data_IF_842974308649
#
_entry.id   IF_842974308649
#
_cell.length_a   1.000
_cell.length_b   1.000
_cell.length_c   1.000
_cell.angle_alpha   90.00
_cell.angle_beta   90.00
_cell.angle_gamma   90.00
#
_symmetry.space_group_name_H-M   'P 1'
#
loop_
_entity.id
_entity.type
_entity.pdbx_description
1 polymer ?
#
# COMPACT_ATOMS: atom_id res chain seq x y z
N UNK A 1 56.25 -15.10 8.68
CA UNK A 1 56.17 -13.62 7.91
C UNK A 1 55.19 -13.32 7.20
N UNK A 2 54.62 -12.04 8.16
CA UNK A 2 53.60 -10.90 7.85
C UNK A 2 52.39 -12.06 8.15
N UNK A 3 51.27 -11.83 8.84
CA UNK A 3 50.71 -10.34 9.42
C UNK A 3 49.70 -10.14 8.41
N UNK A 4 48.22 -10.63 8.53
CA UNK A 4 46.73 -10.07 9.09
C UNK A 4 46.52 -8.65 8.08
N UNK A 5 45.11 -8.49 8.07
CA UNK A 5 44.13 -7.48 7.95
C UNK A 5 43.10 -7.99 8.07
N UNK A 6 42.44 -7.61 9.52
CA UNK A 6 40.87 -8.13 9.92
C UNK A 6 40.06 -7.28 9.27
N UNK A 7 39.13 -7.05 8.54
CA UNK A 7 38.47 -6.16 8.03
C UNK A 7 37.12 -6.28 9.30
N UNK A 8 37.16 -5.20 10.18
CA UNK A 8 36.10 -4.79 11.30
C UNK A 8 35.04 -4.54 10.60
N UNK A 9 34.26 -5.19 9.71
CA UNK A 9 32.49 -4.72 9.38
C UNK A 9 31.66 -5.26 10.27
N UNK A 10 31.73 -5.86 11.14
CA UNK A 10 30.19 -6.86 11.80
C UNK A 10 29.92 -6.57 13.28
N UNK A 11 30.39 -5.62 13.87
CA UNK A 11 29.74 -5.11 14.99
C UNK A 11 28.52 -4.09 15.35
N UNK A 12 29.01 -2.82 14.54
CA UNK A 12 28.32 -1.74 15.02
C UNK A 12 26.89 -1.45 13.70
N UNK A 13 26.69 -2.38 12.52
CA UNK A 13 26.01 -2.06 11.80
C UNK A 13 24.41 -2.55 12.07
N UNK A 14 24.35 -4.00 13.18
CA UNK A 14 23.44 -4.63 14.30
C UNK A 14 22.85 -3.27 14.95
N UNK A 15 23.64 -3.19 16.15
CA UNK A 15 23.34 -2.05 16.75
C UNK A 15 22.31 -0.48 15.70
N UNK A 16 22.96 -0.06 15.21
CA UNK A 16 21.91 1.05 14.56
C UNK A 16 21.06 0.64 13.98
N UNK A 17 21.18 -0.59 13.55
CA UNK A 17 19.68 -0.82 12.77
C UNK A 17 18.26 -1.03 13.75
N UNK A 18 19.33 -1.92 14.88
CA UNK A 18 18.22 -2.20 15.89
C UNK A 18 17.67 -1.01 16.54
N UNK A 19 18.50 0.06 16.69
CA UNK A 19 18.44 1.43 17.05
C UNK A 19 17.33 1.90 16.31
N UNK A 20 17.28 1.97 14.70
CA UNK A 20 16.30 2.27 13.94
C UNK A 20 14.64 1.77 13.93
N UNK A 21 14.69 0.67 14.07
CA UNK A 21 13.46 -0.11 13.58
C UNK A 21 13.16 -0.16 15.13
N UNK A 22 13.82 -0.04 16.06
CA UNK A 22 13.20 0.03 17.67
C UNK A 22 12.26 1.22 17.49
N UNK A 23 13.32 2.15 17.30
CA UNK A 23 13.13 3.85 17.05
C UNK A 23 11.70 4.15 16.12
N UNK A 24 11.39 3.50 15.09
CA UNK A 24 10.08 3.14 14.76
C UNK A 24 8.78 2.79 14.99
N UNK A 25 9.54 1.64 15.30
CA UNK A 25 8.19 0.51 16.69
C UNK A 25 7.41 1.39 17.51
N UNK A 26 8.44 2.42 18.27
CA UNK A 26 8.58 2.88 19.72
C UNK A 26 8.03 4.81 19.05
N UNK A 27 7.74 4.89 18.02
CA UNK A 27 7.65 6.14 17.48
C UNK A 27 8.44 7.16 17.93
N UNK A 28 10.24 6.99 17.89
CA UNK A 28 10.42 7.67 18.99
C UNK A 28 11.52 8.69 17.99
N UNK A 29 11.17 9.30 17.40
CA UNK A 29 11.46 10.52 16.57
C UNK A 29 13.21 11.23 17.28
N UNK A 30 13.15 11.33 18.18
CA UNK A 30 14.54 11.73 19.26
C UNK A 30 15.82 10.84 18.78
N UNK A 31 15.20 9.54 18.54
CA UNK A 31 16.45 8.43 18.15
C UNK A 31 16.65 8.18 16.75
N UNK A 32 15.76 8.23 16.08
CA UNK A 32 15.89 8.61 14.36
C UNK A 32 16.61 9.67 14.13
N UNK A 33 16.47 11.11 14.51
CA UNK A 33 17.08 12.40 14.39
C UNK A 33 18.61 12.50 14.86
N UNK A 34 18.79 11.15 16.14
CA UNK A 34 20.19 11.42 16.50
C UNK A 34 21.36 10.10 15.64
N UNK A 35 20.76 9.63 14.93
CA UNK A 35 21.18 8.92 13.77
C UNK A 35 21.93 10.09 12.55
N UNK A 36 23.40 9.35 11.70
CA UNK A 36 23.92 10.48 11.31
C UNK A 36 23.32 10.43 9.92
N UNK A 37 22.68 11.41 8.98
CA UNK A 37 22.26 11.85 7.72
C UNK A 37 22.98 10.44 6.80
N UNK A 38 23.92 9.94 6.14
CA UNK A 38 24.25 9.23 5.57
C UNK A 38 24.36 7.41 6.33
N UNK A 39 24.77 7.88 7.34
CA UNK A 39 23.85 6.13 8.38
C UNK A 39 22.24 6.20 8.47
N UNK A 40 21.47 7.02 7.99
CA UNK A 40 20.33 6.82 7.97
C UNK A 40 19.77 6.58 6.56
N UNK A 41 20.45 6.99 5.78
CA UNK A 41 20.55 6.65 4.65
C UNK A 41 20.45 5.87 4.23
N UNK A 42 21.97 5.16 4.45
CA UNK A 42 22.01 3.46 4.32
C UNK A 42 21.01 2.63 4.79
N UNK A 43 20.89 3.21 5.59
CA UNK A 43 19.69 1.98 7.03
C UNK A 43 18.25 2.00 6.37
N UNK A 44 18.32 3.05 5.69
CA UNK A 44 16.81 3.32 4.94
C UNK A 44 16.94 2.03 3.30
N UNK A 45 18.11 1.48 3.49
CA UNK A 45 17.75 0.24 2.73
C UNK A 45 17.81 -0.74 2.97
N UNK A 46 17.89 -1.28 4.16
CA UNK A 46 17.63 -2.15 4.77
C UNK A 46 16.30 -2.62 5.58
N UNK A 47 16.05 -4.18 4.93
CA UNK A 47 14.72 -4.70 5.14
C UNK A 47 14.49 -5.84 6.61
N UNK A 48 13.47 -5.54 7.25
CA UNK A 48 13.45 -6.30 8.43
C UNK A 48 11.79 -7.07 7.70
N UNK A 49 11.72 -8.70 8.41
CA UNK A 49 10.55 -9.18 8.35
C UNK A 49 9.56 -8.85 9.43
N UNK A 50 8.35 -8.47 9.03
CA UNK A 50 7.21 -8.35 9.83
C UNK A 50 5.83 -9.24 9.74
N UNK A 51 5.15 -9.34 10.54
CA UNK A 51 3.91 -10.05 10.64
C UNK A 51 3.37 -9.35 9.73
N UNK A 52 2.29 -9.63 8.65
CA UNK A 52 1.77 -9.09 7.89
C UNK A 52 0.59 -9.74 7.43
N UNK A 53 -0.89 -9.32 6.99
CA UNK A 53 -1.79 -10.43 6.80
C UNK A 53 -1.64 -9.57 5.12
N UNK A 54 -1.04 -8.78 4.85
CA UNK A 54 -1.01 -8.42 3.24
C UNK A 54 -0.49 -9.55 2.25
N UNK A 55 0.93 -10.50 3.02
CA UNK A 55 1.73 -11.48 2.61
C UNK A 55 0.62 -12.96 2.77
N UNK A 56 1.34 -13.89 1.62
CA UNK A 56 1.27 -15.46 2.00
C UNK A 56 2.43 -16.11 1.67
N UNK A 57 3.14 -16.35 2.96
CA UNK A 57 2.48 -17.06 4.50
C UNK A 57 2.80 -15.68 4.99
N UNK A 58 2.25 -15.21 6.30
CA UNK A 58 1.92 -13.73 6.86
C UNK A 58 3.51 -13.05 7.04
N UNK A 59 4.29 -12.99 6.36
CA UNK A 59 5.23 -12.13 6.26
C UNK A 59 5.78 -11.50 5.59
N UNK A 60 6.79 -10.08 5.63
CA UNK A 60 6.81 -8.97 4.47
C UNK A 60 7.69 -8.34 5.03
N UNK A 61 8.85 -8.28 4.22
CA UNK A 61 9.62 -7.22 4.30
C UNK A 61 9.81 -5.90 4.07
N UNK A 62 9.86 -5.11 5.31
CA UNK A 62 9.76 -3.60 5.21
C UNK A 62 10.94 -2.96 5.65
N UNK A 63 11.35 -1.93 4.97
CA UNK A 63 12.14 -1.08 5.43
C UNK A 63 11.71 -0.14 6.39
N UNK A 64 12.90 0.72 7.44
CA UNK A 64 12.23 1.30 8.82
C UNK A 64 11.63 2.20 8.03
N UNK A 65 11.50 2.75 6.80
CA UNK A 65 10.59 4.04 6.55
C UNK A 65 9.16 3.88 6.16
N UNK A 66 9.39 2.56 5.34
CA UNK A 66 7.92 1.74 4.94
C UNK A 66 6.68 1.45 6.27
N UNK A 67 7.79 0.64 7.22
CA UNK A 67 7.20 0.76 8.74
C UNK A 67 6.55 1.86 9.49
N UNK A 68 7.84 2.97 8.85
CA UNK A 68 7.05 4.00 10.23
C UNK A 68 5.59 4.69 8.94
N UNK A 69 5.38 4.63 7.69
CA UNK A 69 4.30 4.68 7.02
C UNK A 69 3.26 3.75 7.30
N UNK A 70 3.50 2.41 7.11
CA UNK A 70 2.45 1.46 7.70
C UNK A 70 1.93 2.09 9.20
N UNK A 71 2.92 2.47 10.24
CA UNK A 71 2.35 2.83 11.56
C UNK A 71 1.66 3.89 11.95
N UNK A 72 1.64 5.03 10.31
CA UNK A 72 1.40 6.25 10.26
C UNK A 72 2.20 7.52 11.18
N UNK A 73 3.64 7.23 11.55
CA UNK A 73 4.42 8.07 11.99
C UNK A 73 4.89 9.03 11.81
N UNK A 74 4.12 9.85 11.77
CA UNK A 74 4.23 11.04 10.32
C UNK A 74 5.34 12.04 10.53
N UNK A 75 6.14 12.26 12.12
CA UNK A 75 6.98 12.81 12.39
C UNK A 75 8.60 12.49 11.57
N UNK A 76 8.09 10.68 11.99
CA UNK A 76 9.37 10.06 11.39
C UNK A 76 9.70 10.30 9.81
N UNK A 77 8.56 10.22 8.98
CA UNK A 77 8.11 9.59 7.41
C UNK A 77 9.01 11.14 7.34
N UNK A 78 8.43 12.58 7.74
CA UNK A 78 8.69 14.09 7.45
C UNK A 78 9.99 13.57 7.28
N UNK A 79 10.61 13.43 8.44
CA UNK A 79 12.38 13.24 9.04
C UNK A 79 13.19 12.53 7.86
N UNK A 80 12.35 11.40 7.44
CA UNK A 80 13.37 10.55 6.40
C UNK A 80 13.16 11.41 5.25
N UNK A 81 12.15 11.82 4.64
CA UNK A 81 12.00 12.63 3.81
C UNK A 81 12.68 13.78 3.00
N UNK A 82 13.04 14.51 4.76
CA UNK A 82 13.50 16.06 4.30
C UNK A 82 15.20 15.22 4.50
N UNK A 83 15.60 13.93 5.07
CA UNK A 83 17.01 13.61 4.45
C UNK A 83 17.24 13.16 3.46
N UNK A 84 16.19 12.85 2.45
CA UNK A 84 16.45 12.38 1.18
C UNK A 84 16.28 11.26 0.97
N UNK A 85 15.29 10.32 1.84
CA UNK A 85 14.93 9.34 1.28
C UNK A 85 13.95 9.15 0.39
N UNK A 86 13.81 8.57 -0.64
CA UNK A 86 12.48 8.37 -1.28
C UNK A 86 11.83 7.98 -1.28
N UNK A 87 10.56 8.69 -2.02
CA UNK A 87 9.18 9.15 -1.50
C UNK A 87 8.37 7.65 -1.17
N UNK A 88 8.73 7.63 -2.89
CA UNK A 88 7.79 5.92 -2.68
C UNK A 88 9.00 4.95 -3.08
N UNK A 89 9.69 4.25 -1.93
CA UNK A 89 10.47 3.10 -1.48
C UNK A 89 9.64 1.69 -2.33
N UNK A 90 9.76 1.33 -3.20
CA UNK A 90 8.98 -0.36 -3.70
C UNK A 90 10.19 -1.20 -4.49
N UNK A 91 10.10 -2.13 -3.53
CA UNK A 91 11.27 -3.51 -3.81
C UNK A 91 10.30 -4.53 -4.64
N UNK A 92 11.04 -4.75 -6.20
CA UNK A 92 10.36 -6.02 -6.95
C UNK A 92 10.38 -7.72 -5.77
N UNK A 93 9.31 -7.98 -6.11
CA UNK A 93 8.80 -9.45 -5.86
C UNK A 93 10.22 -10.02 -6.00
N UNK A 94 10.93 -11.01 -4.99
CA UNK A 94 11.63 -11.71 -4.80
C UNK A 94 11.65 -13.28 -5.22
N UNK A 95 10.45 -13.71 -4.53
CA UNK A 95 10.22 -15.22 -4.11
C UNK A 95 8.85 -15.54 -4.17
N UNK A 96 7.92 -16.85 -4.55
CA UNK A 96 6.67 -16.85 -4.31
C UNK A 96 5.38 -16.24 -3.52
N UNK A 97 6.14 -15.75 -2.49
CA UNK A 97 5.83 -15.46 -1.19
C UNK A 97 5.73 -13.83 -0.90
N UNK A 98 6.38 -13.07 -1.89
CA UNK A 98 6.30 -11.88 -1.41
C UNK A 98 6.02 -10.99 -2.45
N UNK A 99 5.22 -10.06 -1.30
CA UNK A 99 4.17 -8.80 -2.06
C UNK A 99 5.24 -8.05 -2.20
N UNK A 100 4.62 -6.95 -3.20
CA UNK A 100 5.35 -5.69 -3.53
C UNK A 100 4.22 -5.05 -3.60
N UNK A 101 4.79 -3.71 -2.65
CA UNK A 101 3.92 -2.54 -2.67
C UNK A 101 5.16 -1.08 -2.12
N UNK A 102 4.88 0.02 -2.82
CA UNK A 102 5.50 1.20 -2.34
C UNK A 102 5.23 1.90 -0.93
N UNK A 103 5.81 2.48 -0.47
CA UNK A 103 5.83 3.16 0.81
C UNK A 103 4.16 3.92 1.26
N UNK A 104 3.90 4.52 -0.30
CA UNK A 104 2.68 5.32 -0.25
C UNK A 104 1.69 4.23 0.12
N UNK A 105 1.07 3.07 -0.42
CA UNK A 105 0.64 2.12 -0.22
C UNK A 105 0.55 1.78 1.19
N UNK A 106 1.57 1.76 1.99
CA UNK A 106 1.77 1.40 3.94
C UNK A 106 0.85 2.59 4.36
N UNK A 107 1.28 3.17 3.63
CA UNK A 107 0.60 4.75 4.33
C UNK A 107 -1.03 4.81 4.54
N UNK A 108 -1.58 4.81 3.30
CA UNK A 108 -3.02 4.20 2.59
C UNK A 108 -3.14 3.22 3.69
N UNK A 109 -2.67 2.58 4.00
CA UNK A 109 -3.46 1.07 5.12
C UNK A 109 -3.31 1.56 6.12
N UNK A 110 -2.85 2.51 6.80
CA UNK A 110 -2.17 2.93 8.03
C UNK A 110 -3.71 3.86 8.31
N UNK A 111 -4.27 4.13 7.35
CA UNK A 111 -5.55 5.56 7.20
C UNK A 111 -5.02 6.83 8.41
N UNK A 112 -3.73 7.17 8.10
CA UNK A 112 -3.09 8.34 8.88
C UNK A 112 -3.16 9.19 8.02
N UNK A 113 -4.13 9.84 7.92
CA UNK A 113 -4.64 11.02 7.02
C UNK A 113 -3.13 11.75 6.79
N UNK A 114 -2.46 12.47 8.30
CA UNK A 114 -1.32 13.49 8.07
C UNK A 114 0.15 12.82 7.04
N UNK A 115 0.50 11.29 7.45
CA UNK A 115 1.34 10.70 7.09
C UNK A 115 0.80 10.33 5.35
N UNK A 116 -0.38 10.40 5.00
CA UNK A 116 -0.54 9.93 3.53
C UNK A 116 -0.48 11.71 2.75
N UNK A 117 -1.13 12.70 3.68
CA UNK A 117 -0.86 14.05 2.95
C UNK A 117 0.88 13.97 3.01
N UNK A 118 1.33 14.06 3.62
CA UNK A 118 3.23 14.19 3.57
C UNK A 118 3.26 13.51 2.53
N UNK A 119 2.82 12.36 2.71
CA UNK A 119 3.88 11.52 0.71
C UNK A 119 3.07 11.84 -0.32
N UNK A 120 2.14 12.38 -0.52
CA UNK A 120 1.46 13.60 -1.40
C UNK A 120 2.12 14.91 -1.88
N UNK A 121 1.83 15.01 -0.43
CA UNK A 121 3.01 16.80 -0.82
C UNK A 121 3.99 16.53 -1.67
N UNK A 122 4.86 15.22 -0.94
CA UNK A 122 6.60 14.70 -1.65
C UNK A 122 6.43 14.13 -2.92
N UNK A 123 5.27 14.08 -3.54
CA UNK A 123 4.95 13.51 -4.80
C UNK A 123 4.90 11.96 -5.00
N UNK A 124 4.17 11.36 -3.62
CA UNK A 124 4.21 9.87 -3.83
C UNK A 124 2.83 9.51 -5.23
N UNK A 125 3.42 8.63 -6.11
CA UNK A 125 2.40 7.48 -7.04
C UNK A 125 1.21 7.14 -6.84
N UNK A 126 0.51 7.67 -7.06
CA UNK A 126 -1.40 7.79 -6.71
C UNK A 126 -1.89 6.75 -8.07
N UNK A 127 -1.30 6.10 -8.69
CA UNK A 127 -1.54 4.94 -9.98
C UNK A 127 -0.93 3.75 -9.99
N UNK A 128 0.00 3.55 -8.74
CA UNK A 128 1.24 2.20 -8.42
C UNK A 128 0.66 1.24 -7.41
N UNK A 129 0.37 0.07 -7.89
CA UNK A 129 -0.13 -1.02 -6.89
C UNK A 129 0.97 -1.78 -6.08
N UNK A 130 -0.38 -2.28 -5.47
CA UNK A 130 0.64 -3.00 -4.60
C UNK A 130 -0.21 -4.44 -4.63
N UNK A 131 0.99 -5.53 -4.36
CA UNK A 131 0.42 -7.12 -4.55
C UNK A 131 0.15 -7.59 -3.46
N UNK A 132 -0.83 -8.04 -3.12
CA UNK A 132 -1.84 -8.63 -1.80
C UNK A 132 -1.75 -10.13 -2.05
N UNK A 133 -1.74 -11.04 -0.78
CA UNK A 133 -2.46 -12.73 -1.01
C UNK A 133 -4.13 -12.40 -1.15
N UNK A 134 -4.67 -13.27 -2.34
CA UNK A 134 -5.55 -13.41 -2.10
C UNK A 134 -6.68 -13.40 -1.06
N UNK A 135 -5.91 -13.87 0.31
CA UNK A 135 -6.70 -13.87 1.37
C UNK A 135 -7.15 -12.76 1.62
N UNK A 136 -5.98 -11.55 2.18
CA UNK A 136 -6.26 -10.46 2.66
C UNK A 136 -6.80 -9.52 1.38
N UNK A 137 -6.94 -9.94 0.18
CA UNK A 137 -7.69 -8.95 -1.01
C UNK A 137 -9.43 -9.78 -0.24
N UNK A 138 -9.70 -10.78 -0.39
CA UNK A 138 -11.21 -11.07 0.18
C UNK A 138 -11.50 -10.70 1.61
N UNK A 139 -10.56 -10.25 2.29
CA UNK A 139 -10.92 -9.66 3.57
C UNK A 139 -11.08 -7.99 3.34
N UNK A 140 -10.67 -7.76 2.07
CA UNK A 140 -10.54 -6.43 1.89
C UNK A 140 -11.51 -6.08 0.51
N UNK A 141 -11.92 -6.51 -0.43
CA UNK A 141 -13.10 -6.56 -1.28
C UNK A 141 -13.71 -8.25 -1.46
N UNK A 142 -14.72 -8.47 -0.47
CA UNK A 142 -15.52 -9.67 -0.08
C UNK A 142 -15.92 -10.38 -1.11
N UNK A 143 -15.72 -9.81 -2.65
CA UNK A 143 -16.65 -10.07 -3.91
C UNK A 143 -15.65 -10.97 -4.76
N UNK A 144 -14.29 -10.75 -4.60
CA UNK A 144 -13.12 -11.19 -4.88
C UNK A 144 -13.19 -12.22 -4.63
N UNK A 145 -13.42 -13.55 -6.03
CA UNK A 145 -13.52 -15.05 -5.90
C UNK A 145 -12.53 -15.04 -6.81
N UNK A 146 -12.00 -16.43 -7.16
CA UNK A 146 -11.05 -17.61 -8.20
C UNK A 146 -12.23 -18.02 -8.76
N UNK A 147 -11.94 -18.62 -10.54
CA UNK A 147 -12.82 -19.29 -11.06
C UNK A 147 -12.24 -20.86 -10.46
N UNK A 148 -13.42 -21.57 -10.32
CA UNK A 148 -13.33 -23.28 -10.02
C UNK A 148 -12.04 -23.66 -10.72
N UNK A 149 -11.63 -23.22 -11.89
CA UNK A 149 -10.23 -24.10 -12.58
C UNK A 149 -9.29 -23.66 -12.41
N UNK A 150 -8.80 -23.04 -11.09
CA UNK A 150 -7.51 -23.23 -10.62
C UNK A 150 -7.44 -24.65 -9.64
N UNK A 151 -8.14 -25.44 -9.89
CA UNK A 151 -7.02 -26.35 -8.69
C UNK A 151 -5.83 -26.58 -8.81
N UNK A 152 -4.94 -26.84 -7.96
CA UNK A 152 -3.73 -27.16 -7.43
C UNK A 152 -3.50 -25.65 -6.89
N UNK A 153 -2.98 -25.54 -5.74
CA UNK A 153 -2.02 -24.96 -4.93
C UNK A 153 -1.00 -23.69 -4.72
N UNK A 154 -1.44 -23.09 -5.88
CA UNK A 154 -0.82 -21.22 -5.91
C UNK A 154 -1.16 -20.79 -5.08
N UNK A 155 -0.28 -20.12 -4.02
CA UNK A 155 -0.65 -18.92 -3.63
C UNK A 155 -0.93 -17.84 -4.89
N UNK A 156 -2.25 -17.40 -4.75
CA UNK A 156 -2.78 -16.24 -5.66
C UNK A 156 -2.72 -14.59 -5.34
N UNK A 157 -2.35 -13.52 -5.91
CA UNK A 157 -2.21 -12.34 -5.67
C UNK A 157 -3.03 -11.39 -6.50
N UNK A 158 -3.66 -10.25 -5.63
CA UNK A 158 -4.40 -9.31 -6.47
C UNK A 158 -3.32 -7.72 -5.89
N UNK A 159 -4.04 -7.40 -7.45
CA UNK A 159 -3.40 -6.02 -7.31
C UNK A 159 -4.44 -4.54 -6.71
N UNK A 160 -3.93 -3.92 -5.67
CA UNK A 160 -5.02 -3.12 -5.08
C UNK A 160 -3.96 -1.82 -5.16
N UNK A 161 -4.95 -0.36 -5.39
CA UNK A 161 -4.19 0.74 -5.99
C UNK A 161 -4.58 1.75 -4.71
N UNK A 162 -3.98 2.91 -4.20
CA UNK A 162 -4.32 3.66 -3.36
C UNK A 162 -5.98 4.08 -3.33
N UNK A 163 -6.64 4.06 -4.34
CA UNK A 163 -8.10 4.95 -4.77
C UNK A 163 -8.90 3.49 -4.43
N UNK A 164 -8.59 1.99 -4.21
CA UNK A 164 -9.23 1.26 -3.92
C UNK A 164 -9.43 1.24 -1.83
N UNK A 165 -7.88 1.74 -1.32
CA UNK A 165 -8.41 2.07 -0.12
C UNK A 165 -9.04 3.03 0.40
N UNK A 166 -9.11 4.04 -0.34
CA UNK A 166 -9.62 5.27 0.05
C UNK A 166 -11.73 5.13 0.13
N UNK A 167 -12.06 4.18 -0.94
CA UNK A 167 -13.39 3.60 -1.29
C UNK A 167 -13.46 2.53 0.12
N UNK A 168 -12.74 1.40 0.13
CA UNK A 168 -12.96 0.68 1.52
C UNK A 168 -13.07 0.83 2.51
N UNK A 169 -12.11 2.22 2.60
CA UNK A 169 -12.39 2.73 4.08
C UNK A 169 -13.55 3.74 3.77
N UNK A 170 -14.29 3.97 3.09
CA UNK A 170 -15.16 5.02 3.03
C UNK A 170 -14.44 7.01 3.72
N UNK A 171 -13.09 6.77 3.03
CA UNK A 171 -12.57 7.97 3.30
C UNK A 171 -12.81 8.74 2.09
N UNK A 172 -14.01 9.78 1.58
CA UNK A 172 -13.93 11.01 0.83
C UNK A 172 -12.51 12.12 0.34
N UNK A 173 -12.25 12.12 1.68
CA UNK A 173 -10.90 13.31 1.39
C UNK A 173 -9.73 12.33 0.87
N UNK A 174 -9.46 11.49 0.93
CA UNK A 174 -8.58 10.27 0.29
C UNK A 174 -8.53 10.41 -0.82
N UNK A 175 -10.18 10.08 -1.10
CA UNK A 175 -10.61 9.39 -2.48
C UNK A 175 -10.33 11.10 -3.66
N UNK A 176 -10.87 12.12 -2.84
CA UNK A 176 -10.71 13.75 -3.61
C UNK A 176 -9.07 13.75 -3.82
N UNK A 177 -8.32 13.17 -3.36
CA UNK A 177 -6.81 13.69 -3.44
C UNK A 177 -6.13 12.79 -4.45
N UNK A 178 -7.23 11.53 -4.78
CA UNK A 178 -6.12 10.37 -5.31
C UNK A 178 -7.18 10.01 -6.66
N UNK A 179 -8.38 10.40 -6.87
CA UNK A 179 -8.98 10.60 -8.44
C UNK A 179 -8.81 11.76 -9.27
N UNK A 180 -7.97 10.88 -10.29
CA UNK A 180 -7.79 12.10 -11.44
C UNK A 180 -7.95 10.88 -12.76
N UNK A 181 -7.78 11.61 -14.26
CA UNK A 181 -8.08 10.83 -15.10
C UNK A 181 -7.57 9.32 -15.12
N UNK A 182 -6.25 9.09 -14.47
CA UNK A 182 -5.32 8.15 -14.59
C UNK A 182 -5.64 7.01 -13.62
N UNK A 183 -6.05 7.32 -12.70
CA UNK A 183 -6.64 6.33 -11.16
C UNK A 183 -8.01 6.23 -11.18
N UNK A 184 -9.05 6.54 -11.94
CA UNK A 184 -10.99 6.32 -12.05
C UNK A 184 -11.09 4.78 -12.67
N UNK A 185 -10.04 4.76 -13.31
CA UNK A 185 -10.29 3.25 -14.40
C UNK A 185 -9.37 2.03 -13.60
N UNK A 186 -8.26 2.37 -12.69
CA UNK A 186 -7.84 1.40 -12.49
C UNK A 186 -8.45 0.01 -11.70
N UNK A 187 -7.89 -1.10 -12.20
CA UNK A 187 -8.51 -2.18 -11.77
C UNK A 187 -7.54 -3.08 -10.97
N UNK A 188 -8.49 -3.93 -10.34
CA UNK A 188 -7.61 -5.40 -9.72
C UNK A 188 -7.35 -6.49 -10.36
N UNK A 189 -6.82 -7.43 -10.14
CA UNK A 189 -6.82 -8.71 -11.22
C UNK A 189 -7.72 -9.03 -11.45
N UNK A 190 -9.08 -9.37 -10.59
CA UNK A 190 -10.51 -10.09 -11.27
C UNK A 190 -11.46 -8.39 -11.90
N UNK A 191 -10.86 -7.18 -12.24
CA UNK A 191 -11.18 -6.25 -13.15
C UNK A 191 -12.32 -5.81 -12.42
N UNK A 192 -11.84 -5.67 -10.91
CA UNK A 192 -12.89 -4.21 -10.30
C UNK A 192 -12.38 -3.25 -10.85
N UNK A 193 -12.82 -1.89 -11.10
CA UNK A 193 -12.53 -0.92 -10.62
C UNK A 193 -13.12 -0.30 -9.45
N UNK A 194 -12.47 1.18 -9.12
CA UNK A 194 -12.90 1.91 -8.09
C UNK A 194 -14.65 2.28 -7.69
N UNK A 195 -15.48 2.16 -9.21
CA UNK A 195 -16.81 2.22 -9.15
C UNK A 195 -17.61 0.85 -8.64
N UNK A 196 -17.12 -0.46 -9.16
CA UNK A 196 -17.75 -1.80 -8.47
C UNK A 196 -17.28 -1.88 -6.74
N UNK A 197 -16.22 -1.41 -6.73
CA UNK A 197 -16.01 -1.47 -4.66
C UNK A 197 -17.01 -0.22 -4.18
N UNK A 198 -17.18 0.83 -4.92
CA UNK A 198 -17.78 1.81 -4.49
C UNK A 198 -19.38 1.44 -4.11
N UNK A 199 -19.64 0.52 -5.81
CA UNK A 199 -21.33 0.03 -5.30
C UNK A 199 -21.58 -0.97 -4.70
N UNK A 200 -20.60 -1.79 -4.31
CA UNK A 200 -20.48 -3.05 -3.95
C UNK A 200 -20.16 -2.75 -1.77
N UNK A 201 -19.61 -1.92 -1.84
CA UNK A 201 -19.59 -1.37 -0.45
C UNK A 201 -21.06 -0.45 0.15
N UNK A 202 -21.35 0.19 -0.75
CA UNK A 202 -22.58 1.11 -0.96
C UNK A 202 -23.14 1.99 -0.03
N UNK A 203 -21.30 2.27 0.93
CA UNK A 203 -21.82 3.35 1.80
C UNK A 203 -21.78 4.73 1.85
N UNK A 204 -21.62 5.14 0.69
CA UNK A 204 -21.78 6.95 0.25
C UNK A 204 -21.91 7.09 -1.49
N UNK A 205 -23.32 7.59 -1.27
CA UNK A 205 -23.49 8.62 -3.23
C UNK A 205 -22.50 9.62 -3.50
N UNK A 206 -21.93 10.04 -2.60
CA UNK A 206 -21.27 10.97 -2.95
C UNK A 206 -19.63 10.34 -3.39
N UNK A 207 -19.22 9.50 -2.94
CA UNK A 207 -18.19 9.23 -3.30
C UNK A 207 -18.20 8.23 -5.27
N UNK A 208 -19.79 7.77 -5.20
CA UNK A 208 -19.94 7.56 -6.70
C UNK A 208 -19.93 8.20 -7.44
N UNK A 209 -20.78 9.41 -6.63
CA UNK A 209 -20.98 10.57 -7.87
C UNK A 209 -19.97 10.97 -7.93
N UNK A 210 -18.63 11.09 -7.27
CA UNK A 210 -17.62 11.79 -7.79
C UNK A 210 -16.80 10.82 -8.67
N UNK A 211 -16.74 9.42 -7.95
CA UNK A 211 -16.16 8.71 -9.13
C UNK A 211 -16.87 8.80 -10.91
N UNK A 212 -18.47 8.96 -10.96
CA UNK A 212 -19.14 8.61 -12.20
C UNK A 212 -18.76 10.44 -12.50
N UNK A 213 -17.89 11.52 -11.54
CA UNK A 213 -17.99 12.75 -12.64
C UNK A 213 -17.00 12.90 -13.40
N UNK A 214 -15.57 11.48 -13.25
CA UNK A 214 -14.47 11.80 -13.66
C UNK A 214 -14.40 10.65 -14.65
N UNK A 215 -13.80 11.16 -15.90
CA UNK A 215 -13.52 10.23 -17.04
C UNK A 215 -14.76 10.60 -18.33
N UNK A 216 -14.83 8.55 -18.40
CA UNK A 216 -15.88 8.70 -19.35
C UNK A 216 -17.16 7.61 -18.41
N UNK A 217 -17.71 8.31 -17.84
CA UNK A 217 -18.89 7.86 -17.00
C UNK A 217 -19.66 6.76 -17.62
N UNK A 218 -19.91 6.32 -18.93
CA UNK A 218 -20.44 5.01 -19.20
C UNK A 218 -19.78 4.50 -19.33
N UNK A 219 -18.39 4.51 -20.13
CA UNK A 219 -17.68 3.46 -20.03
C UNK A 219 -17.50 2.87 -18.68
N UNK A 220 -17.77 3.55 -17.59
CA UNK A 220 -17.16 3.25 -16.20
C UNK A 220 -18.41 2.19 -15.66
N UNK A 221 -19.37 2.77 -16.33
CA UNK A 221 -21.20 1.93 -15.28
C UNK A 221 -21.05 0.53 -16.46
N UNK A 222 -20.45 0.75 -18.03
CA UNK A 222 -20.14 -1.02 -18.77
C UNK A 222 -19.14 -1.82 -18.29
N UNK A 223 -18.26 -0.97 -17.45
CA UNK A 223 -16.75 -1.91 -17.34
C UNK A 223 -17.50 -3.45 -16.38
N UNK A 224 -17.21 -4.11 -16.84
CA UNK A 224 -17.10 -5.65 -15.96
C UNK A 224 -15.96 -6.29 -15.45
N UNK A 225 -16.28 -6.54 -14.33
CA UNK A 225 -15.26 -7.72 -13.48
C UNK A 225 -14.95 -8.95 -14.42
N UNK A 226 -14.21 -9.73 -13.99
CA UNK A 226 -14.06 -11.06 -14.57
C UNK A 226 -15.31 -11.64 -14.64
N UNK A 227 -15.79 -12.02 -13.96
CA UNK A 227 -17.22 -13.07 -13.70
C UNK A 227 -18.41 -11.99 -14.44
N UNK A 228 -18.02 -10.75 -15.70
CA UNK A 228 -19.16 -10.12 -16.12
C UNK A 228 -20.18 -9.50 -15.20
N UNK A 229 -19.91 -9.01 -13.94
CA UNK A 229 -20.76 -7.98 -13.03
C UNK A 229 -20.47 -6.97 -13.58
N UNK A 230 -21.21 -5.68 -14.14
CA UNK A 230 -21.11 -4.81 -13.87
C UNK A 230 -21.37 -4.21 -12.16
N UNK A 231 -20.84 -2.82 -12.08
CA UNK A 231 -20.49 -2.35 -10.77
C UNK A 231 -22.06 -2.09 -10.57
N UNK A 232 -23.29 -1.72 -10.85
CA UNK A 232 -24.70 -1.99 -10.44
C UNK A 232 -25.25 -3.57 -9.69
N UNK A 233 -24.92 -4.29 -10.01
CA UNK A 233 -24.92 -5.74 -10.12
C UNK A 233 -24.61 -6.40 -8.74
N UNK A 234 -23.65 -5.24 -8.21
CA UNK A 234 -22.64 -5.47 -6.91
C UNK A 234 -23.09 -4.72 -5.80
N UNK A 235 -23.95 -3.89 -6.17
CA UNK A 235 -24.35 -2.58 -4.96
C UNK A 235 -25.83 -3.78 -4.00
N UNK A 236 -24.85 -3.84 -2.76
CA UNK A 236 -25.90 -4.53 -2.05
C UNK A 236 -27.66 -3.80 -1.24
N UNK A 237 -27.49 -2.52 -2.13
CA UNK A 237 -28.89 -1.90 -2.06
C UNK A 237 -29.38 -1.24 -3.08
N UNK A 238 -30.30 -1.33 -3.88
CA UNK A 238 -30.57 -1.00 -5.52
C UNK A 238 -30.89 0.39 -5.03
N UNK A 239 -31.05 1.40 -3.94
CA UNK A 239 -31.79 2.65 -3.91
C UNK A 239 -30.14 3.64 -3.99
N UNK A 240 -29.36 3.37 -4.29
CA UNK A 240 -28.22 3.68 -4.09
C UNK A 240 -27.47 3.84 -6.21
N UNK A 241 -28.20 3.16 -6.69
CA UNK A 241 -28.05 3.44 -7.99
C UNK A 241 -29.31 3.88 -8.84
N UNK A 242 -30.21 4.43 -8.23
CA UNK A 242 -31.71 4.95 -9.09
C UNK A 242 -31.62 6.58 -8.51
#
# INVERSE_FOLDING_TARGET
>A
MACAESTTIDNKTSSSEEVLFDAVETNNVSAVKNLKKGELLYLSQIRRRFPSEWSSPDKEKQTAYQRACLLGHTDIVQYMLNVGIVVDQSFPGGDSYSTMRGAFLFACQSGSMPTILALLDAGAPVDEFGSCSLAYARSFVPSISIPYSCEIQAVTWENLYPIHYAIVDNNLELLQKLITPNTYKLVTNQWFTPLHIACLFNRSITMIDLLLSYGDANAAILAKTSNNKFPDELATDSTIIE
#
